data_IF_461815521218
#
_entry.id   IF_461815521218
#
_cell.length_a   1.000
_cell.length_b   1.000
_cell.length_c   1.000
_cell.angle_alpha   90.00
_cell.angle_beta   90.00
_cell.angle_gamma   90.00
#
_symmetry.space_group_name_H-M   'P 1'
#
loop_
_entity.id
_entity.type
_entity.pdbx_description
1 polymer ?
#
# COMPACT_ATOMS: atom_id res chain seq x y z
N UNK A 1 -33.37 -10.76 -22.75
CA UNK A 1 -32.88 -11.29 -21.50
C UNK A 1 -31.45 -10.47 -20.93
N UNK A 2 -31.82 -9.27 -19.93
CA UNK A 2 -30.63 -8.49 -19.96
C UNK A 2 -30.41 -7.95 -17.75
N UNK A 3 -29.35 -8.94 -18.21
CA UNK A 3 -28.36 -9.31 -16.61
C UNK A 3 -28.11 -7.52 -16.26
N UNK A 4 -28.25 -7.28 -15.71
CA UNK A 4 -27.98 -6.22 -14.94
C UNK A 4 -26.55 -6.39 -14.02
N UNK A 5 -25.60 -6.22 -14.42
CA UNK A 5 -24.34 -5.92 -13.90
C UNK A 5 -24.77 -5.09 -12.64
N UNK A 6 -24.49 -5.25 -11.36
CA UNK A 6 -24.75 -4.61 -10.44
C UNK A 6 -22.81 -4.40 -10.17
N UNK A 7 -22.41 -3.41 -10.38
CA UNK A 7 -20.79 -2.78 -9.97
C UNK A 7 -21.32 -2.29 -8.91
N UNK A 8 -20.67 -2.46 -8.37
CA UNK A 8 -20.73 -2.00 -6.91
C UNK A 8 -19.62 -0.58 -6.92
N UNK A 9 -20.00 0.32 -6.13
CA UNK A 9 -18.81 1.99 -6.80
C UNK A 9 -17.73 1.44 -6.16
N UNK A 10 -16.93 1.05 -7.34
CA UNK A 10 -15.66 1.17 -6.53
C UNK A 10 -15.64 2.51 -5.82
N UNK A 11 -14.56 2.19 -4.63
CA UNK A 11 -14.50 3.61 -3.86
C UNK A 11 -13.33 4.51 -4.74
N UNK A 12 -13.87 5.87 -4.57
CA UNK A 12 -13.23 6.59 -5.98
C UNK A 12 -11.30 6.92 -5.25
N UNK A 13 -10.87 6.05 -6.42
CA UNK A 13 -9.33 6.17 -6.38
C UNK A 13 -8.79 7.73 -6.33
N UNK A 14 -8.24 8.39 -5.27
CA UNK A 14 -8.51 9.47 -5.48
C UNK A 14 -7.06 9.52 -6.81
N UNK A 15 -7.58 10.59 -8.06
CA UNK A 15 -7.13 10.28 -9.32
C UNK A 15 -5.30 10.73 -9.52
N UNK A 16 -5.16 11.48 -8.40
CA UNK A 16 -3.62 12.01 -8.14
C UNK A 16 -2.83 11.19 -7.59
N UNK A 17 -2.64 9.90 -7.78
CA UNK A 17 -2.06 8.85 -7.82
C UNK A 17 -1.05 8.57 -8.87
N UNK A 18 -1.89 8.68 -10.25
CA UNK A 18 -1.67 8.58 -11.39
C UNK A 18 -0.58 9.31 -11.98
N UNK A 19 -0.39 10.64 -10.95
CA UNK A 19 0.63 11.73 -11.50
C UNK A 19 1.37 12.26 -10.34
N UNK A 20 1.74 11.09 -9.48
CA UNK A 20 3.39 11.00 -8.69
C UNK A 20 4.15 10.76 -8.96
N UNK A 21 5.53 11.58 -8.76
CA UNK A 21 6.72 11.94 -9.36
C UNK A 21 7.42 10.44 -8.44
N UNK A 22 8.78 9.51 -9.19
CA UNK A 22 9.32 8.62 -8.96
C UNK A 22 10.09 9.36 -7.81
N UNK A 23 10.26 8.65 -6.63
CA UNK A 23 11.02 8.86 -5.06
C UNK A 23 9.70 9.56 -4.00
N UNK A 24 8.73 9.51 -4.24
CA UNK A 24 7.22 10.00 -3.53
C UNK A 24 7.38 8.90 -2.49
N UNK A 25 6.95 9.69 -1.66
CA UNK A 25 7.01 8.17 -0.54
C UNK A 25 5.18 8.66 -0.10
N UNK A 26 4.70 7.57 0.18
CA UNK A 26 2.99 7.14 -0.17
C UNK A 26 2.48 5.88 1.02
N UNK A 27 1.45 6.32 1.18
CA UNK A 27 0.66 5.34 1.81
C UNK A 27 -0.81 4.52 0.76
N UNK A 28 -0.58 3.42 0.19
CA UNK A 28 -1.37 3.13 -0.80
C UNK A 28 -1.83 1.77 0.18
N UNK A 29 -3.38 1.53 0.08
CA UNK A 29 -4.33 0.51 0.70
C UNK A 29 -4.85 -0.58 -0.27
N UNK A 30 -4.70 -1.45 -0.51
CA UNK A 30 -4.84 -2.92 -1.23
C UNK A 30 -5.86 -3.41 -0.96
N UNK A 31 -6.36 -4.23 -1.58
CA UNK A 31 -6.90 -5.57 -1.03
C UNK A 31 -5.99 -6.29 -1.36
N UNK A 32 -5.97 -7.31 -0.47
CA UNK A 32 -5.51 -8.86 -0.66
C UNK A 32 -5.84 -10.05 -1.52
N UNK A 33 -5.66 -10.48 -1.96
CA UNK A 33 -6.11 -12.08 -2.90
C UNK A 33 -6.23 -12.76 -1.48
N UNK A 34 -7.38 -13.76 -2.17
CA UNK A 34 -7.75 -14.93 -1.25
C UNK A 34 -6.70 -15.48 -1.02
N UNK A 35 -6.01 -15.73 -0.68
CA UNK A 35 -4.73 -16.79 -0.40
C UNK A 35 -3.95 -16.05 0.50
N UNK A 36 -3.83 -14.85 0.09
CA UNK A 36 -2.51 -13.75 0.72
C UNK A 36 -3.61 -13.20 2.55
N UNK A 37 -5.14 -13.16 2.54
CA UNK A 37 -5.97 -12.90 2.96
C UNK A 37 -5.71 -14.30 4.12
N UNK A 38 -5.94 -15.09 3.33
CA UNK A 38 -5.61 -16.60 4.45
C UNK A 38 -4.45 -16.28 5.52
N UNK A 39 -3.16 -15.97 4.59
CA UNK A 39 -2.23 -15.78 5.59
C UNK A 39 -2.18 -14.78 6.46
N UNK A 40 -2.94 -14.01 6.53
CA UNK A 40 -3.06 -13.22 7.35
C UNK A 40 -4.23 -13.52 8.67
N UNK A 41 -4.85 -14.53 8.59
CA UNK A 41 -5.88 -15.48 9.42
C UNK A 41 -5.57 -15.37 11.05
N UNK A 42 -5.92 -14.62 11.84
CA UNK A 42 -5.71 -15.38 13.35
C UNK A 42 -6.35 -16.39 13.62
N UNK A 43 -5.75 -17.15 14.36
CA UNK A 43 -5.74 -18.63 14.90
C UNK A 43 -7.06 -18.82 15.51
N UNK A 44 -6.73 -17.55 16.68
CA UNK A 44 -8.05 -17.90 17.86
C UNK A 44 -9.50 -17.63 17.25
N UNK A 45 -9.30 -16.45 16.59
CA UNK A 45 -10.99 -15.96 15.67
C UNK A 45 -11.12 -16.71 14.33
N UNK A 46 -10.61 -17.16 12.85
CA UNK A 46 -10.24 -17.42 12.32
C UNK A 46 -10.63 -16.66 11.08
N UNK A 47 -10.21 -15.12 11.39
CA UNK A 47 -10.76 -14.00 10.86
C UNK A 47 -9.23 -13.64 10.07
N UNK A 48 -9.37 -13.11 8.62
CA UNK A 48 -8.43 -12.39 8.44
C UNK A 48 -9.08 -11.25 7.63
N UNK A 49 -7.23 -10.65 7.18
CA UNK A 49 -8.03 -9.15 6.61
C UNK A 49 -7.87 -8.82 4.94
N UNK A 50 -8.83 -8.23 4.71
CA UNK A 50 -9.49 -8.22 3.12
C UNK A 50 -8.09 -7.22 2.89
N UNK A 51 -7.78 -6.24 3.32
CA UNK A 51 -7.05 -4.88 3.07
C UNK A 51 -5.71 -5.06 3.83
N UNK A 52 -4.87 -4.35 3.22
CA UNK A 52 -3.44 -4.09 3.95
C UNK A 52 -3.01 -2.77 3.21
N UNK A 53 -2.16 -2.00 4.36
CA UNK A 53 -1.84 -0.82 4.07
C UNK A 53 -0.13 -0.57 3.45
N UNK A 54 0.42 -0.70 2.49
CA UNK A 54 1.71 -0.77 1.58
C UNK A 54 2.65 0.80 2.20
N UNK A 55 3.21 0.89 3.00
CA UNK A 55 4.20 1.98 2.64
C UNK A 55 5.52 2.27 1.88
N UNK A 56 5.52 2.78 1.13
CA UNK A 56 6.63 2.93 0.52
C UNK A 56 7.04 4.28 -0.77
N UNK A 57 8.45 3.72 -1.23
CA UNK A 57 8.74 5.35 -2.42
C UNK A 57 8.40 4.46 -3.37
N UNK A 58 7.34 5.71 -4.61
CA UNK A 58 7.42 5.53 -5.84
C UNK A 58 8.80 5.32 -6.81
N UNK A 59 8.44 4.07 -7.32
CA UNK A 59 9.43 3.34 -8.35
C UNK A 59 8.85 3.56 -9.65
N UNK A 60 7.66 3.60 -10.10
CA UNK A 60 6.98 3.52 -10.86
C UNK A 60 5.52 3.79 -11.44
N UNK A 61 4.65 4.62 -12.14
CA UNK A 61 3.63 4.68 -12.37
C UNK A 61 3.11 4.29 -13.54
N UNK A 62 2.19 3.74 -13.58
CA UNK A 62 1.39 3.06 -15.18
C UNK A 62 0.22 3.64 -15.20
N UNK A 63 -0.07 4.44 -15.30
CA UNK A 63 -1.65 5.07 -15.44
C UNK A 63 -3.06 4.01 -15.89
N UNK A 64 -3.74 4.02 -14.75
CA UNK A 64 -4.91 2.84 -14.79
C UNK A 64 -4.16 1.36 -15.18
N UNK A 65 -3.49 0.89 -14.29
CA UNK A 65 -3.24 -0.65 -14.76
C UNK A 65 -2.20 -0.91 -13.41
N UNK A 66 -1.19 0.04 -13.04
CA UNK A 66 -0.53 -0.46 -11.40
C UNK A 66 0.13 0.97 -10.95
N UNK A 67 0.67 0.46 -10.00
CA UNK A 67 2.19 1.44 -8.84
C UNK A 67 2.91 0.63 -8.23
N UNK A 68 4.03 0.51 -9.25
CA UNK A 68 5.17 0.03 -8.46
C UNK A 68 5.91 1.09 -7.38
N UNK A 69 6.08 0.20 -5.77
CA UNK A 69 7.00 0.58 -4.76
C UNK A 69 7.61 -0.31 -4.43
N UNK A 70 9.12 0.78 -4.12
CA UNK A 70 10.23 -0.08 -3.14
C UNK A 70 9.19 0.28 -1.27
N UNK A 71 9.02 -1.12 -0.68
CA UNK A 71 8.59 -0.47 0.87
C UNK A 71 9.54 -0.38 1.78
N UNK A 72 8.94 1.43 2.07
CA UNK A 72 9.52 1.65 3.66
C UNK A 72 9.53 1.26 4.47
N UNK A 73 9.92 -0.13 4.66
CA UNK A 73 10.43 -1.03 6.20
C UNK A 73 11.16 0.14 7.18
N UNK A 74 10.77 0.39 7.56
CA UNK A 74 11.20 1.31 9.10
C UNK A 74 12.22 0.17 9.87
N UNK A 75 13.67 0.30 10.04
CA UNK A 75 14.17 -0.38 10.80
C UNK A 75 15.55 -1.69 10.07
N UNK A 76 15.79 -3.07 10.35
CA UNK A 76 16.81 -3.65 9.85
C UNK A 76 15.89 -4.66 8.96
N UNK A 77 14.36 -4.48 8.75
CA UNK A 77 13.86 -5.11 7.59
C UNK A 77 14.31 -5.12 5.92
N UNK A 78 14.44 -5.68 5.05
CA UNK A 78 14.71 -5.70 3.98
C UNK A 78 13.71 -5.10 3.43
N UNK A 79 14.38 -3.87 2.36
CA UNK A 79 13.12 -2.99 0.93
C UNK A 79 13.04 -3.56 0.08
N UNK A 80 11.56 -4.18 -0.28
CA UNK A 80 11.79 -5.42 -1.38
C UNK A 80 10.13 -4.33 -2.01
N UNK A 81 10.85 -4.86 -3.27
CA UNK A 81 9.50 -4.59 -4.50
C UNK A 81 8.26 -5.42 -4.59
N UNK A 82 7.63 -3.77 -4.41
CA UNK A 82 5.82 -4.59 -4.68
C UNK A 82 5.06 -3.72 -5.73
N UNK A 83 4.56 -4.43 -6.93
CA UNK A 83 3.66 -3.74 -7.77
C UNK A 83 2.49 -4.17 -7.54
N UNK A 84 1.61 -2.95 -7.17
CA UNK A 84 0.09 -3.29 -6.91
C UNK A 84 -0.79 -2.67 -8.26
N UNK A 85 -1.66 -3.81 -8.40
CA UNK A 85 -2.69 -3.08 -9.91
C UNK A 85 -3.48 -2.59 -9.54
N UNK A 86 -4.34 -1.62 -10.20
CA UNK A 86 -5.36 -0.53 -10.03
C UNK A 86 -6.49 -1.24 -9.55
N UNK A 87 -6.82 -2.05 -9.79
CA UNK A 87 -7.90 -2.80 -9.83
C UNK A 87 -8.16 -3.21 -8.14
N UNK A 88 -6.83 -3.52 -7.68
CA UNK A 88 -6.57 -3.91 -5.79
C UNK A 88 -6.34 -2.52 -4.98
N UNK A 89 -6.38 -0.91 -5.79
CA UNK A 89 -6.13 -0.36 -4.95
C UNK A 89 -7.48 0.47 -4.61
N UNK A 90 -7.52 0.47 -3.25
CA UNK A 90 -8.51 0.82 -2.67
C UNK A 90 -8.36 2.53 -2.20
N UNK A 91 -7.57 3.03 -1.43
CA UNK A 91 -7.38 4.21 -1.00
C UNK A 91 -5.64 4.54 -1.25
N UNK A 92 -5.60 5.50 -1.75
CA UNK A 92 -4.14 5.83 -1.82
C UNK A 92 -3.47 7.20 -1.35
N UNK A 93 -2.77 7.87 -0.77
CA UNK A 93 -2.40 9.20 0.16
C UNK A 93 -0.38 9.16 -0.55
N UNK A 94 0.08 10.87 -0.71
CA UNK A 94 1.00 11.13 -0.43
C UNK A 94 1.46 11.62 1.04
N UNK A 95 2.55 11.07 1.07
CA UNK A 95 3.06 11.19 3.08
C UNK A 95 4.08 11.86 3.15
N UNK A 96 4.54 12.62 3.87
CA UNK A 96 5.82 13.49 4.19
C UNK A 96 6.92 12.57 4.38
N UNK A 97 7.95 13.12 3.78
CA UNK A 97 9.31 12.23 4.28
C UNK A 97 9.83 11.82 5.40
N UNK A 98 10.63 10.62 5.68
CA UNK A 98 10.70 10.13 6.83
C UNK A 98 11.39 11.16 8.14
N UNK A 99 10.87 11.57 9.29
CA UNK A 99 11.38 12.46 9.87
C UNK A 99 13.25 12.09 10.12
N UNK A 100 13.92 12.69 10.15
CA UNK A 100 15.03 12.17 10.37
C UNK A 100 15.44 11.71 11.92
N UNK A 101 15.76 10.86 11.85
CA UNK A 101 16.82 9.89 13.14
C UNK A 101 16.70 10.67 14.17
N UNK A 102 16.73 10.87 15.51
CA UNK A 102 17.00 11.30 16.04
C UNK A 102 18.28 10.27 17.16
N UNK A 103 19.25 10.47 16.86
CA UNK A 103 20.39 10.22 17.32
C UNK A 103 20.08 9.61 18.62
N UNK A 104 20.09 8.17 19.65
CA UNK A 104 20.47 7.94 20.49
C UNK A 104 21.11 8.95 21.54
N UNK A 105 20.80 9.40 22.57
CA UNK A 105 20.98 10.17 23.52
C UNK A 105 22.21 9.61 24.06
N UNK A 106 23.83 9.79 24.00
CA UNK A 106 24.75 9.46 24.70
C UNK A 106 24.17 9.58 26.41
N UNK A 107 24.69 8.29 27.02
CA UNK A 107 24.89 8.77 28.40
C UNK A 107 25.82 9.59 28.90
N UNK A 108 25.56 10.43 29.66
CA UNK A 108 26.19 11.63 30.37
C UNK A 108 26.42 10.88 31.51
N UNK A 109 28.07 10.52 31.35
CA UNK A 109 28.77 10.02 32.59
C UNK A 109 28.82 10.69 33.89
#
# INVERSE_FOLDING_TARGET
MSTTMSSTPRPALDPQWVAWPPGARVVVRRRLTPDEARATQDPATGEGRSVTDVIGIVLSVSPGSSITLRTDAGGSHESVEVTIPAEQLVAAKQIPPRPPRRLPRQPID
#
